data_IF_808062836042
#
_entry.id   IF_808062836042
#
_cell.length_a   1.000
_cell.length_b   1.000
_cell.length_c   1.000
_cell.angle_alpha   90.00
_cell.angle_beta   90.00
_cell.angle_gamma   90.00
#
_symmetry.space_group_name_H-M   'P 1'
#
loop_
_entity.id
_entity.type
_entity.pdbx_description
1 polymer ?
#
# COMPACT_ATOMS: atom_id res chain seq x y z
N UNK A 1 -20.89 -12.21 7.25
CA UNK A 1 -20.65 -12.19 6.37
C UNK A 1 -19.62 -11.20 6.00
N UNK A 2 -18.49 -11.11 6.07
CA UNK A 2 -17.34 -10.58 5.31
C UNK A 2 -17.35 -9.47 4.42
N UNK A 3 -16.95 -8.45 4.74
CA UNK A 3 -16.99 -7.29 3.81
C UNK A 3 -15.50 -7.84 2.47
N UNK A 4 -16.24 -7.45 1.23
CA UNK A 4 -15.24 -8.02 0.27
C UNK A 4 -14.43 -7.45 -0.28
N UNK A 5 -13.05 -8.32 -0.66
CA UNK A 5 -12.29 -7.53 -0.92
C UNK A 5 -12.06 -6.31 -1.80
N UNK A 6 -11.30 -5.39 -1.52
CA UNK A 6 -11.47 -4.34 -2.67
C UNK A 6 -10.67 -4.62 -3.74
N UNK A 7 -10.88 -4.34 -5.15
CA UNK A 7 -11.03 -4.79 -6.26
C UNK A 7 -9.71 -4.98 -7.16
N UNK A 8 -8.83 -3.85 -6.33
CA UNK A 8 -7.09 -3.77 -6.42
C UNK A 8 -6.88 -4.63 -6.05
N UNK A 9 -7.18 -5.69 -5.19
CA UNK A 9 -6.13 -6.65 -4.05
C UNK A 9 -5.27 -7.38 -5.21
N UNK A 10 -6.01 -8.27 -6.31
CA UNK A 10 -5.30 -9.24 -7.33
C UNK A 10 -3.63 -8.39 -7.66
N UNK A 11 -3.68 -7.05 -7.42
CA UNK A 11 -2.76 -6.40 -8.08
C UNK A 11 -1.81 -5.77 -7.04
N UNK A 12 -2.16 -6.56 -5.85
CA UNK A 12 -1.15 -6.26 -5.06
C UNK A 12 -0.68 -7.51 -3.62
N UNK A 13 0.59 -7.21 -3.58
CA UNK A 13 0.74 -8.60 -2.20
C UNK A 13 0.88 -7.88 -0.64
N UNK A 14 -0.19 -8.35 0.44
CA UNK A 14 0.28 -7.53 1.33
C UNK A 14 1.70 -8.05 1.94
N UNK A 15 2.54 -7.39 2.94
CA UNK A 15 3.63 -7.47 3.35
C UNK A 15 3.24 -6.95 4.78
N UNK A 16 3.85 -7.91 5.83
CA UNK A 16 3.52 -7.09 7.21
C UNK A 16 4.90 -5.90 7.22
N UNK A 17 4.45 -5.22 7.83
CA UNK A 17 5.54 -3.61 8.16
C UNK A 17 5.74 -3.93 9.52
N UNK A 18 7.54 -4.29 9.79
CA UNK A 18 8.11 -4.61 11.15
C UNK A 18 8.07 -3.30 11.73
N UNK A 19 7.73 -2.02 11.41
CA UNK A 19 7.63 -0.77 12.04
C UNK A 19 5.97 -0.58 13.35
N UNK A 20 5.21 -1.34 11.85
CA UNK A 20 3.43 -1.58 12.84
C UNK A 20 2.91 -2.87 12.29
N UNK A 21 2.89 -3.44 13.19
CA UNK A 21 2.27 -4.89 13.18
C UNK A 21 0.71 -5.15 13.19
N UNK A 22 0.05 -3.85 13.35
CA UNK A 22 -1.27 -3.57 12.58
C UNK A 22 -1.28 -3.48 11.39
N UNK A 23 -0.55 -2.30 10.54
CA UNK A 23 -0.80 -2.06 9.39
C UNK A 23 0.30 -2.39 8.46
N UNK A 24 -0.31 -3.13 7.70
CA UNK A 24 0.39 -3.97 6.70
C UNK A 24 0.18 -2.80 5.23
N UNK A 25 1.85 -3.43 4.70
CA UNK A 25 1.58 -2.48 3.14
C UNK A 25 1.65 -3.51 2.32
N UNK A 26 0.86 -2.88 0.89
CA UNK A 26 0.59 -3.45 -0.14
C UNK A 26 1.92 -3.47 -0.72
N UNK A 27 2.53 -4.13 -1.84
CA UNK A 27 3.33 -4.21 -2.67
C UNK A 27 2.44 -4.88 -4.09
N UNK A 28 3.11 -3.41 -4.76
CA UNK A 28 2.73 -3.60 -6.17
C UNK A 28 2.97 -4.91 -7.18
N UNK A 29 2.22 -6.07 -7.62
CA UNK A 29 3.00 -7.12 -8.17
C UNK A 29 3.65 -6.36 -9.52
N UNK A 30 3.43 -5.63 -10.42
CA UNK A 30 4.28 -5.34 -11.38
C UNK A 30 5.50 -5.06 -10.95
N UNK A 31 5.74 -4.35 -10.15
CA UNK A 31 7.28 -4.33 -9.33
C UNK A 31 8.21 -5.54 -9.20
N UNK A 32 7.33 -6.66 -8.33
CA UNK A 32 8.00 -7.47 -8.15
C UNK A 32 8.31 -8.40 -9.38
N UNK A 33 7.51 -7.99 -10.32
CA UNK A 33 7.69 -8.83 -11.66
C UNK A 33 8.88 -8.43 -11.92
N UNK A 34 9.00 -6.86 -12.45
CA UNK A 34 10.19 -6.41 -12.62
C UNK A 34 11.91 -6.51 -11.99
N UNK A 35 11.74 -6.11 -10.84
CA UNK A 35 12.66 -6.45 -9.96
C UNK A 35 12.83 -7.55 -9.35
N UNK A 36 11.75 -8.04 -8.12
CA UNK A 36 12.05 -9.53 -7.15
C UNK A 36 10.69 -8.93 -6.44
N UNK A 37 10.84 -9.94 -5.54
CA UNK A 37 10.09 -9.44 -4.20
C UNK A 37 10.34 -8.47 -3.31
N UNK A 38 11.86 -9.27 -2.91
CA UNK A 38 13.08 -8.12 -1.93
C UNK A 38 13.42 -7.26 -2.06
N UNK A 39 13.54 -6.61 -3.87
CA UNK A 39 13.83 -5.61 -3.69
C UNK A 39 12.88 -4.80 -3.81
N UNK A 40 11.51 -4.95 -4.58
CA UNK A 40 10.03 -4.38 -3.94
C UNK A 40 9.35 -4.06 -2.81
N UNK A 41 9.85 -5.07 -2.06
CA UNK A 41 9.45 -4.48 -0.25
C UNK A 41 10.60 -3.53 0.01
N UNK A 42 11.72 -3.26 -0.61
CA UNK A 42 12.59 -2.20 0.26
C UNK A 42 12.76 -1.10 -0.69
N UNK A 43 12.12 -0.71 -1.78
CA UNK A 43 11.98 0.53 -2.35
C UNK A 43 10.42 1.32 -1.87
N UNK A 44 10.23 1.82 -1.62
CA UNK A 44 9.16 2.94 -0.78
C UNK A 44 8.61 3.32 -1.98
N UNK A 45 8.69 3.46 -3.52
CA UNK A 45 8.15 3.63 -4.41
C UNK A 45 6.81 2.41 -5.00
N UNK A 46 7.60 1.16 -4.34
CA UNK A 46 6.70 0.07 -5.30
C UNK A 46 5.53 -0.24 -4.14
N UNK A 47 5.41 0.15 -2.91
CA UNK A 47 4.78 -0.01 -1.68
C UNK A 47 3.74 0.92 -1.25
N UNK A 48 2.57 0.46 -1.13
CA UNK A 48 1.56 1.74 -0.85
C UNK A 48 0.75 1.23 0.70
N UNK A 49 0.23 1.95 1.64
CA UNK A 49 -0.68 1.55 2.51
C UNK A 49 -1.53 0.83 2.64
N UNK A 50 -2.40 -0.18 3.25
CA UNK A 50 -3.64 -0.34 2.57
C UNK A 50 -5.14 0.04 3.04
N UNK A 51 -5.04 1.00 1.53
CA UNK A 51 -6.27 1.51 1.52
C UNK A 51 -6.54 2.00 0.27
N UNK A 52 -7.81 1.75 -0.66
CA UNK A 52 -8.17 1.64 -1.76
C UNK A 52 -7.97 2.56 -2.82
N UNK A 53 -7.94 3.72 -2.16
CA UNK A 53 -7.72 5.09 -2.57
C UNK A 53 -5.90 4.86 -3.19
N UNK A 54 -5.08 4.46 -2.60
CA UNK A 54 -3.87 4.51 -2.85
C UNK A 54 -3.31 3.53 -3.54
N UNK A 55 -4.23 2.26 -3.53
CA UNK A 55 -4.09 1.50 -4.44
C UNK A 55 -4.40 2.02 -6.26
N UNK A 56 -5.57 2.93 -6.16
CA UNK A 56 -6.10 3.12 -7.68
C UNK A 56 -4.71 4.57 -7.88
N UNK A 57 -4.42 5.61 -7.09
CA UNK A 57 -3.39 6.68 -7.45
C UNK A 57 -2.01 5.75 -7.75
N UNK A 58 -1.90 4.89 -7.27
CA UNK A 58 -0.47 4.01 -7.17
C UNK A 58 -0.02 3.39 -9.11
N UNK A 59 -1.38 2.54 -8.94
CA UNK A 59 -1.56 2.03 -10.26
C UNK A 59 -1.64 2.96 -11.91
N UNK A 60 -2.12 3.77 -11.21
CA UNK A 60 -2.51 4.78 -12.87
C UNK A 60 -0.97 5.48 -12.72
N UNK A 61 -0.18 5.91 -11.69
CA UNK A 61 0.78 6.17 -12.07
C UNK A 61 2.40 4.84 -11.98
N UNK A 62 1.57 3.54 -12.39
CA UNK A 62 2.52 2.84 -12.48
C UNK A 62 3.42 2.52 -13.34
N UNK A 63 4.62 2.77 -14.24
CA UNK A 63 4.91 2.64 -15.46
C UNK A 63 4.76 1.22 -15.34
N UNK A 64 5.17 0.68 -14.85
CA UNK A 64 5.02 -1.16 -14.88
C UNK A 64 3.91 -1.82 -15.36
N UNK A 65 3.02 -1.09 -14.96
CA UNK A 65 1.26 -1.43 -14.74
C UNK A 65 0.99 -0.72 -16.44
N UNK A 66 1.67 -0.03 -16.40
CA UNK A 66 1.14 0.95 -18.29
C UNK A 66 2.00 0.19 -19.04
N UNK A 67 2.61 -0.57 -18.79
CA UNK A 67 3.71 -1.27 -19.73
C UNK A 67 3.23 -3.31 -19.94
N UNK A 68 2.30 -3.40 -19.00
CA UNK A 68 2.05 -4.79 -18.75
C UNK A 68 0.05 -5.14 -19.68
N UNK A 69 -0.60 -3.47 -19.53
CA UNK A 69 -1.16 -3.87 -19.67
C UNK A 69 -1.64 -2.69 -20.70
N UNK A 70 -2.69 -2.86 -21.55
CA UNK A 70 -3.15 -1.88 -22.55
C UNK A 70 -3.99 -0.91 -22.38
N UNK A 71 -4.31 0.42 -22.80
CA UNK A 71 -4.70 1.20 -22.35
C UNK A 71 -6.12 1.03 -21.98
N UNK A 72 -6.99 0.42 -22.80
CA UNK A 72 -8.21 0.14 -22.28
C UNK A 72 -8.60 -0.88 -21.36
N UNK A 73 -7.31 -2.08 -20.78
CA UNK A 73 -7.29 -3.03 -19.61
C UNK A 73 -7.17 -1.85 -18.27
N UNK A 74 -5.85 -1.34 -18.58
CA UNK A 74 -5.99 0.26 -17.70
C UNK A 74 -6.84 0.85 -17.24
N UNK A 75 -7.83 1.11 -18.20
CA UNK A 75 -8.88 2.24 -17.82
C UNK A 75 -10.20 1.15 -17.33
N UNK A 76 -10.46 -0.20 -17.43
CA UNK A 76 -11.00 -0.82 -16.88
C UNK A 76 -10.61 -1.23 -15.56
N UNK A 77 -9.45 -1.33 -15.27
CA UNK A 77 -9.18 -1.72 -13.90
C UNK A 77 -8.78 -0.51 -13.26
N UNK A 78 -8.64 0.23 -13.43
CA UNK A 78 -8.88 2.15 -12.61
C UNK A 78 -10.51 2.23 -12.44
N UNK A 79 -10.70 2.00 -12.94
CA UNK A 79 -12.74 2.35 -12.87
C UNK A 79 -13.19 1.26 -12.18
N UNK A 80 -12.73 0.59 -11.55
CA UNK A 80 -12.94 -0.56 -10.39
C UNK A 80 -13.37 0.11 -9.28
N UNK A 81 -12.29 1.00 -9.16
CA UNK A 81 -12.19 2.20 -7.72
C UNK A 81 -13.17 3.25 -7.70
N UNK A 82 -13.93 3.41 -8.69
CA UNK A 82 -14.92 4.99 -8.34
C UNK A 82 -16.27 4.38 -8.10
N UNK A 83 -16.62 3.05 -8.20
CA UNK A 83 -17.81 2.63 -7.45
C UNK A 83 -17.34 2.15 -5.85
N UNK A 84 -18.04 3.45 -4.97
CA UNK A 84 -18.54 3.99 -3.76
C UNK A 84 -17.34 2.61 -2.89
N UNK A 85 -16.08 2.59 -2.59
CA UNK A 85 -15.24 2.42 -1.90
C UNK A 85 -15.49 2.88 -0.41
N UNK A 86 -16.32 2.98 0.04
CA UNK A 86 -15.88 3.20 1.76
C UNK A 86 -14.71 2.89 2.57
N UNK A 87 -13.87 4.41 2.82
CA UNK A 87 -12.56 4.24 3.07
C UNK A 87 -12.31 3.31 4.51
N UNK A 88 -14.11 2.68 4.81
CA UNK A 88 -14.09 2.68 6.52
C UNK A 88 -13.44 0.75 6.33
N UNK A 89 -12.41 0.68 5.92
CA UNK A 89 -11.90 -0.28 5.91
C UNK A 89 -11.25 -0.09 7.54
N UNK A 90 -11.58 -0.64 8.01
CA UNK A 90 -10.98 -0.37 9.99
C UNK A 90 -9.51 -0.42 10.06
N UNK A 91 -8.94 1.20 10.31
CA UNK A 91 -7.49 1.11 10.56
C UNK A 91 -8.26 1.11 12.15
N UNK A 92 -7.90 -0.23 12.82
CA UNK A 92 -7.79 0.67 14.00
C UNK A 92 -7.30 1.68 14.99
N UNK A 93 -8.07 2.64 15.14
CA UNK A 93 -7.68 3.70 15.40
C UNK A 93 -7.71 3.90 16.66
N UNK A 94 -6.09 3.73 17.10
CA UNK A 94 -5.21 3.45 18.70
C UNK A 94 -5.23 5.08 18.94
N UNK A 95 -5.46 5.24 19.20
CA UNK A 95 -5.44 6.67 19.85
C UNK A 95 -3.68 6.89 20.27
N UNK A 96 -3.06 7.40 19.45
CA UNK A 96 -1.57 7.96 19.92
C UNK A 96 -1.64 9.18 20.59
N UNK A 97 -1.45 8.91 22.16
CA UNK A 97 -1.37 9.67 22.81
C UNK A 97 0.28 10.23 22.62
N UNK A 98 0.59 11.51 22.14
CA UNK A 98 1.71 11.96 21.78
C UNK A 98 2.20 11.93 23.50
N UNK A 99 2.91 11.13 23.98
CA UNK A 99 4.23 11.35 24.77
C UNK A 99 5.60 11.48 23.90
N UNK A 100 5.74 12.73 24.37
CA UNK A 100 6.82 13.13 23.86
C UNK A 100 8.02 12.53 24.87
N UNK A 101 8.93 11.40 24.60
CA UNK A 101 10.38 11.07 25.47
C UNK A 101 11.35 11.77 24.77
N UNK A 102 11.71 12.61 25.49
CA UNK A 102 12.74 13.57 25.94
C UNK A 102 14.30 12.53 25.79
N UNK A 103 14.97 12.63 24.89
CA UNK A 103 15.98 12.04 24.62
C UNK A 103 17.37 12.20 25.95
N UNK A 104 17.50 11.23 26.99
CA UNK A 104 19.27 11.38 27.52
C UNK A 104 20.13 11.05 26.85
N UNK A 105 20.68 12.17 26.29
CA UNK A 105 22.29 11.65 25.89
C UNK A 105 23.01 11.95 27.02
N UNK A 106 23.61 10.61 26.87
CA UNK A 106 24.88 10.92 27.81
C UNK A 106 26.18 10.69 27.07
N UNK A 107 27.27 11.30 26.74
CA UNK A 107 28.55 11.70 26.67
C UNK A 107 29.53 11.82 27.71
N UNK A 108 30.27 11.57 28.59
CA UNK A 108 31.47 11.45 29.40
C UNK A 108 32.21 12.04 28.29
N UNK A 109 33.26 13.21 28.57
CA UNK A 109 34.30 13.52 28.83
C UNK A 109 34.66 14.16 30.11
#
# INVERSE_FOLDING_TARGET
MGKQPHPFHPYFELVSNPNNKTNKYAVCLCYIEEYTRNIAITKKECHVSNKAKYYHNHLASCENFQKRYDERECAEILSLGNDNYDDNYKSNKSTSKRKGAVRQLSRNI
#
